data_IF_646504448869
#
_entry.id   IF_646504448869
#
_cell.length_a   1.000
_cell.length_b   1.000
_cell.length_c   1.000
_cell.angle_alpha   90.00
_cell.angle_beta   90.00
_cell.angle_gamma   90.00
#
_symmetry.space_group_name_H-M   'P 1'
#
loop_
_entity.id
_entity.type
_entity.pdbx_description
1 polymer ?
#
# COMPACT_ATOMS: atom_id res chain seq x y z
N UNK A 1 -10.08 -13.03 16.80
CA UNK A 1 -11.01 -12.24 16.61
C UNK A 1 -9.37 -10.96 16.09
N UNK A 2 -9.68 -10.38 14.86
CA UNK A 2 -8.93 -9.52 14.68
C UNK A 2 -9.00 -7.90 14.73
N UNK A 3 -8.50 -7.30 15.65
CA UNK A 3 -8.77 -5.85 15.55
C UNK A 3 -7.58 -5.25 14.66
N UNK A 4 -7.97 -4.01 14.33
CA UNK A 4 -7.41 -2.81 13.49
C UNK A 4 -6.28 -2.56 13.96
N UNK A 5 -4.95 -2.43 13.47
CA UNK A 5 -3.85 -1.89 13.45
C UNK A 5 -3.91 -0.50 13.62
N UNK A 6 -3.20 0.24 14.85
CA UNK A 6 -2.76 1.36 14.86
C UNK A 6 -1.83 2.19 13.46
N UNK A 7 -2.44 3.36 13.24
CA UNK A 7 -2.39 4.08 11.74
C UNK A 7 -0.76 4.19 12.09
N UNK A 8 -0.11 4.17 12.73
CA UNK A 8 1.65 4.52 13.21
C UNK A 8 2.37 3.07 13.06
N UNK A 9 1.47 2.23 12.90
CA UNK A 9 2.39 0.48 12.91
C UNK A 9 2.17 0.45 11.42
N UNK A 10 0.94 0.42 11.02
CA UNK A 10 1.04 -0.01 9.54
C UNK A 10 1.97 1.02 8.66
N UNK A 11 1.96 2.40 8.93
CA UNK A 11 2.72 3.04 8.29
C UNK A 11 3.94 2.84 8.64
N UNK A 12 4.87 2.22 9.35
CA UNK A 12 5.88 1.91 10.11
C UNK A 12 6.23 0.59 9.40
N UNK A 13 5.26 -0.50 9.38
CA UNK A 13 5.42 -1.69 8.83
C UNK A 13 5.23 -2.03 7.03
N UNK A 14 4.28 -0.72 6.72
CA UNK A 14 4.38 -1.03 5.09
C UNK A 14 5.73 0.02 4.10
N UNK A 15 6.23 1.32 4.72
CA UNK A 15 7.32 1.78 4.63
C UNK A 15 8.67 0.81 4.52
N UNK A 16 8.64 -0.06 5.58
CA UNK A 16 9.80 -0.95 5.74
C UNK A 16 9.97 -2.07 4.80
N UNK A 17 8.50 -2.90 4.96
CA UNK A 17 8.49 -3.54 3.73
C UNK A 17 8.78 -3.04 2.11
N UNK A 18 8.19 -1.59 1.73
CA UNK A 18 8.43 -1.34 0.47
C UNK A 18 10.39 -0.59 0.34
N UNK A 19 10.62 -0.16 1.85
CA UNK A 19 12.05 -0.49 0.95
C UNK A 19 12.69 -1.61 1.19
N UNK A 20 12.63 -2.32 1.95
CA UNK A 20 13.41 -3.41 1.67
C UNK A 20 12.82 -4.61 0.45
N UNK A 21 11.74 -4.03 0.17
CA UNK A 21 11.80 -4.63 -1.47
C UNK A 21 12.91 -3.84 -2.79
N UNK A 22 12.67 -2.22 -2.48
CA UNK A 22 13.54 -1.40 -3.58
C UNK A 22 14.98 -2.11 -3.02
N UNK A 23 15.50 -2.39 -1.74
CA UNK A 23 17.01 -2.68 -1.30
C UNK A 23 17.13 -3.69 -2.24
N UNK A 24 16.67 -4.72 -2.25
CA UNK A 24 16.35 -6.20 -2.85
C UNK A 24 16.41 -6.44 -3.82
N UNK A 25 16.35 -5.36 -5.17
CA UNK A 25 16.34 -5.60 -6.49
C UNK A 25 17.73 -5.85 -6.93
N UNK A 26 18.61 -5.05 -6.60
CA UNK A 26 20.29 -5.04 -7.16
C UNK A 26 20.65 -6.14 -6.86
N UNK A 27 20.79 -6.92 -5.72
CA UNK A 27 21.06 -8.25 -5.42
C UNK A 27 20.61 -9.37 -6.29
N UNK A 28 19.49 -9.12 -6.07
CA UNK A 28 18.51 -10.20 -7.09
C UNK A 28 19.21 -10.63 -8.33
N UNK A 29 19.69 -9.34 -8.78
CA UNK A 29 19.47 -8.95 -10.46
C UNK A 29 20.99 -9.52 -10.28
N UNK A 30 21.76 -8.94 -9.95
CA UNK A 30 23.73 -9.28 -9.61
C UNK A 30 23.73 -11.00 -9.47
N UNK A 31 22.69 -11.23 -8.43
CA UNK A 31 22.90 -12.96 -8.29
C UNK A 31 22.51 -13.86 -10.05
N UNK A 32 21.99 -13.59 -10.85
CA UNK A 32 21.82 -13.94 -12.27
C UNK A 32 23.16 -14.37 -12.86
N UNK A 33 23.00 -15.33 -13.77
CA UNK A 33 24.47 -15.49 -14.40
C UNK A 33 24.16 -14.89 -15.37
N UNK A 34 25.19 -14.92 -16.46
CA UNK A 34 25.52 -14.63 -17.84
C UNK A 34 26.10 -15.39 -18.53
N UNK A 35 24.95 -16.62 -18.40
CA UNK A 35 24.97 -17.86 -19.57
C UNK A 35 24.61 -17.98 -20.65
N UNK A 36 25.34 -18.53 -21.33
CA UNK A 36 25.21 -18.40 -23.28
C UNK A 36 23.60 -18.55 -23.36
N UNK A 37 22.58 -19.71 -22.84
CA UNK A 37 20.99 -19.28 -23.37
C UNK A 37 20.62 -18.04 -21.85
N UNK A 38 20.15 -17.05 -21.92
CA UNK A 38 19.56 -16.44 -20.82
C UNK A 38 18.19 -16.90 -20.18
N UNK A 39 18.51 -17.22 -18.83
CA UNK A 39 17.52 -17.99 -18.37
C UNK A 39 16.30 -16.61 -17.56
N UNK A 40 15.69 -16.52 -18.67
CA UNK A 40 14.38 -15.36 -18.74
C UNK A 40 13.46 -15.51 -18.06
N UNK A 41 13.42 -17.08 -17.36
CA UNK A 41 12.33 -17.69 -16.32
C UNK A 41 12.66 -17.27 -15.27
N UNK A 42 14.07 -17.41 -14.59
CA UNK A 42 15.00 -16.90 -12.93
C UNK A 42 14.44 -15.56 -12.96
N UNK A 43 14.98 -14.50 -14.28
CA UNK A 43 14.82 -12.90 -14.36
C UNK A 43 12.82 -12.69 -14.10
N UNK A 44 11.62 -13.64 -14.97
CA UNK A 44 10.72 -13.71 -14.30
C UNK A 44 10.28 -13.95 -12.96
N UNK A 45 10.64 -14.89 -12.62
CA UNK A 45 10.51 -15.42 -10.77
C UNK A 45 11.13 -14.15 -9.96
N UNK A 46 11.88 -13.39 -10.14
CA UNK A 46 12.24 -12.13 -9.85
C UNK A 46 11.11 -10.74 -9.59
N UNK A 47 10.63 -10.61 -11.14
CA UNK A 47 9.99 -9.84 -11.11
C UNK A 47 8.44 -10.09 -10.36
N UNK A 48 8.13 -11.22 -10.51
CA UNK A 48 7.26 -12.15 -10.07
C UNK A 48 7.29 -11.51 -8.68
N UNK A 49 8.09 -11.91 -7.77
CA UNK A 49 8.19 -11.88 -6.58
C UNK A 49 7.97 -10.96 -5.84
N UNK A 50 8.39 -9.77 -6.40
CA UNK A 50 8.76 -8.25 -6.04
C UNK A 50 6.74 -7.77 -6.48
N UNK A 51 6.56 -8.05 -7.26
CA UNK A 51 5.21 -8.27 -7.23
C UNK A 51 4.39 -8.83 -6.56
N UNK A 52 4.46 -9.70 -5.97
CA UNK A 52 3.89 -10.49 -4.88
C UNK A 52 4.33 -9.91 -3.19
N UNK A 53 5.19 -9.29 -3.61
CA UNK A 53 5.59 -8.42 -2.39
C UNK A 53 4.93 -7.00 -2.36
N UNK A 54 4.78 -6.48 -3.63
CA UNK A 54 3.68 -4.79 -3.33
C UNK A 54 2.43 -5.16 -3.11
N UNK A 55 1.71 -6.46 -3.94
CA UNK A 55 0.54 -6.77 -3.47
C UNK A 55 -0.16 -6.97 -2.34
N UNK A 56 1.06 -7.44 -1.36
CA UNK A 56 0.81 -7.64 -0.07
C UNK A 56 0.86 -6.31 1.01
N UNK A 57 1.49 -5.48 0.59
CA UNK A 57 1.59 -4.02 0.84
C UNK A 57 -0.05 -3.49 1.16
N UNK A 58 -0.24 -3.29 -0.11
CA UNK A 58 -1.50 -2.21 -0.75
C UNK A 58 -2.80 -3.63 0.00
N UNK A 59 -2.60 -4.86 0.29
CA UNK A 59 -3.93 -5.51 1.12
C UNK A 59 -3.52 -5.00 2.25
N UNK A 60 -2.71 -4.93 2.76
CA UNK A 60 -2.82 -4.32 4.31
C UNK A 60 -2.50 -2.83 4.09
N UNK A 61 -2.75 -2.22 3.44
CA UNK A 61 -2.87 -0.42 3.53
C UNK A 61 -4.54 -0.69 3.76
N UNK A 62 -5.00 -1.37 2.30
CA UNK A 62 -6.32 -1.09 2.18
C UNK A 62 -7.29 -2.19 3.66
N UNK A 63 -6.89 -3.17 3.76
CA UNK A 63 -7.26 -3.65 5.57
C UNK A 63 -7.19 -2.82 6.33
N UNK A 64 -6.33 -2.01 6.48
CA UNK A 64 -6.42 -1.48 7.99
C UNK A 64 -7.14 -0.12 7.45
N UNK A 65 -7.54 0.26 6.73
CA UNK A 65 -8.48 1.36 5.86
C UNK A 65 -10.10 0.99 6.05
N UNK A 66 -9.95 -0.22 5.97
CA UNK A 66 -11.38 -0.86 6.80
C UNK A 66 -11.86 -0.24 7.66
N UNK A 67 -10.81 0.05 8.98
CA UNK A 67 -11.24 0.24 9.96
C UNK A 67 -11.76 1.65 10.00
N UNK A 68 -10.71 2.70 9.32
CA UNK A 68 -11.59 3.55 9.60
C UNK A 68 -13.26 3.94 8.77
N UNK A 69 -13.84 3.25 8.03
CA UNK A 69 -14.59 2.79 7.88
C UNK A 69 -16.00 2.23 8.63
N UNK A 70 -15.22 1.32 9.49
CA UNK A 70 -15.93 1.27 10.94
C UNK A 70 -16.25 2.56 11.79
N UNK A 71 -15.62 3.36 11.34
CA UNK A 71 -15.24 4.31 12.85
C UNK A 71 -16.58 5.48 12.40
N UNK A 72 -16.38 5.68 10.58
CA UNK A 72 -17.90 6.23 9.92
C UNK A 72 -19.08 6.03 10.14
N UNK A 73 -19.08 4.15 10.22
CA UNK A 73 -20.54 3.96 10.76
C UNK A 73 -20.64 3.92 11.90
N UNK A 74 -19.74 3.77 12.91
CA UNK A 74 -20.39 4.23 14.03
C UNK A 74 -21.03 5.18 14.88
N UNK A 75 -20.25 6.48 13.49
CA UNK A 75 -20.53 7.92 13.94
C UNK A 75 -21.98 7.82 13.40
N UNK A 76 -22.37 7.22 12.15
CA UNK A 76 -23.30 7.72 11.72
C UNK A 76 -24.28 6.54 12.42
N UNK A 77 -24.22 5.56 12.92
CA UNK A 77 -25.27 4.78 13.91
C UNK A 77 -25.43 5.61 14.76
N UNK A 78 -24.69 6.39 15.51
CA UNK A 78 -24.67 7.24 17.07
C UNK A 78 -26.10 8.33 16.33
N UNK A 79 -25.82 8.97 15.22
CA UNK A 79 -26.61 10.00 15.07
C UNK A 79 -27.92 9.78 14.68
N UNK A 80 -28.08 8.56 13.25
CA UNK A 80 -29.29 8.24 13.00
C UNK A 80 -29.56 7.24 13.07
N UNK A 81 -29.08 6.29 13.85
CA UNK A 81 -29.31 4.96 14.03
C UNK A 81 -28.82 3.85 12.90
N UNK A 82 -28.16 4.32 12.09
CA UNK A 82 -27.52 3.20 10.68
C UNK A 82 -27.15 2.13 11.32
N UNK A 83 -27.16 1.16 10.42
CA UNK A 83 -26.47 -0.30 10.74
C UNK A 83 -25.16 0.02 10.47
N UNK A 84 -24.21 -0.54 11.68
CA UNK A 84 -22.80 -0.64 11.67
C UNK A 84 -22.18 -2.11 10.59
N UNK A 85 -21.47 -1.90 10.09
CA UNK A 85 -21.16 -3.09 8.89
C UNK A 85 -19.45 -3.36 9.74
N UNK A 86 -19.14 -4.36 9.11
CA UNK A 86 -17.77 -4.96 9.82
C UNK A 86 -17.60 -5.48 11.54
N UNK A 87 -18.69 -5.13 12.18
CA UNK A 87 -18.67 -5.31 13.80
C UNK A 87 -17.71 -6.77 14.00
N UNK A 88 -17.81 -7.98 13.01
CA UNK A 88 -16.66 -9.02 13.70
C UNK A 88 -15.52 -8.25 13.83
N UNK A 89 -14.92 -6.97 13.24
CA UNK A 89 -13.77 -6.56 13.54
C UNK A 89 -13.24 -6.11 14.92
N UNK A 90 -14.25 -5.33 15.21
CA UNK A 90 -14.46 -4.25 16.52
C UNK A 90 -15.93 -4.64 17.13
N UNK A 91 -16.23 -6.20 17.42
CA UNK A 91 -17.66 -6.23 18.74
C UNK A 91 -17.65 -5.37 19.46
N UNK A 92 -16.48 -5.21 20.23
CA UNK A 92 -16.78 -4.39 21.28
C UNK A 92 -17.20 -2.69 21.46
N UNK A 93 -16.59 -2.15 20.36
CA UNK A 93 -17.14 -0.65 19.81
C UNK A 93 -18.26 -0.64 19.28
N UNK A 94 -18.53 -1.83 18.25
CA UNK A 94 -19.84 -1.61 17.73
C UNK A 94 -21.18 -1.96 18.86
N UNK A 95 -20.71 -2.80 20.30
CA UNK A 95 -21.61 -2.55 21.03
C UNK A 95 -21.76 -1.37 22.07
N UNK A 96 -20.16 -0.60 22.28
CA UNK A 96 -20.60 0.36 22.96
C UNK A 96 -21.68 1.41 22.35
N UNK A 97 -21.35 1.85 20.79
CA UNK A 97 -22.17 2.16 19.85
C UNK A 97 -24.01 2.20 20.80
N UNK A 98 -23.91 0.66 20.26
CA UNK A 98 -25.67 0.60 20.18
C UNK A 98 -25.81 0.49 21.99
N UNK A 99 -25.37 0.65 23.17
CA UNK A 99 -25.58 0.83 24.23
C UNK A 99 -25.55 2.34 24.61
N UNK A 100 -24.86 3.25 23.79
CA UNK A 100 -25.15 4.80 23.85
C UNK A 100 -26.24 5.04 23.30
N UNK A 101 -26.36 4.60 21.59
CA UNK A 101 -27.72 4.71 21.15
C UNK A 101 -29.11 4.60 21.87
N UNK A 102 -28.77 3.20 22.72
CA UNK A 102 -30.38 2.69 23.35
C UNK A 102 -30.39 3.36 24.81
N UNK A 103 -29.26 3.94 25.45
CA UNK A 103 -29.25 4.97 26.70
C UNK A 103 -29.74 6.30 26.11
N UNK A 104 -29.20 6.98 24.95
CA UNK A 104 -30.36 7.87 24.47
C UNK A 104 -31.88 7.74 24.07
N UNK A 105 -32.28 6.37 23.37
CA UNK A 105 -33.60 6.60 23.31
C UNK A 105 -34.11 6.05 24.57
N UNK A 106 -33.47 5.74 25.56
CA UNK A 106 -33.93 5.63 26.84
C UNK A 106 -34.09 7.18 27.80
N UNK A 107 -33.72 7.76 27.27
CA UNK A 107 -33.35 9.28 28.19
C UNK A 107 -32.22 9.58 29.22
N UNK A 108 -31.55 8.34 29.15
CA UNK A 108 -30.68 8.46 30.02
C UNK A 108 -29.54 9.06 29.56
N UNK A 109 -29.28 9.80 28.85
CA UNK A 109 -27.91 10.20 27.82
C UNK A 109 -28.88 11.32 26.97
N UNK A 110 -28.33 12.43 26.41
CA UNK A 110 -28.55 13.75 26.67
C UNK A 110 -28.16 13.78 24.72
N UNK A 111 -28.87 14.30 23.88
CA UNK A 111 -28.54 13.95 22.53
C UNK A 111 -26.86 14.74 21.69
N UNK A 112 -26.98 15.87 23.08
CA UNK A 112 -26.02 17.09 22.43
C UNK A 112 -24.46 15.99 22.98
N UNK A 113 -24.56 14.85 23.84
CA UNK A 113 -23.28 14.12 24.60
C UNK A 113 -23.21 12.93 23.31
N UNK A 114 -24.77 12.24 22.74
CA UNK A 114 -24.35 11.31 21.50
C UNK A 114 -23.34 12.02 20.33
N UNK A 115 -23.80 13.08 19.87
CA UNK A 115 -23.31 13.88 18.86
C UNK A 115 -21.74 14.36 19.44
N UNK A 116 -21.35 15.17 20.56
CA UNK A 116 -20.30 14.87 20.70
C UNK A 116 -19.44 13.46 20.20
N UNK A 117 -19.69 12.55 20.45
CA UNK A 117 -19.08 11.09 20.57
C UNK A 117 -18.99 10.95 19.05
N UNK A 118 -20.13 10.90 18.49
CA UNK A 118 -20.22 10.94 16.69
C UNK A 118 -19.36 12.32 16.26
N UNK A 119 -19.14 13.11 16.71
CA UNK A 119 -18.18 14.06 16.45
C UNK A 119 -16.54 13.75 16.71
N UNK A 120 -16.63 13.00 17.61
CA UNK A 120 -15.13 12.72 17.87
C UNK A 120 -15.02 11.93 16.69
N UNK A 121 -15.60 10.67 16.66
CA UNK A 121 -15.41 9.49 16.12
C UNK A 121 -15.19 10.50 14.04
N UNK A 122 -15.92 10.89 13.61
CA UNK A 122 -15.82 11.75 12.57
C UNK A 122 -14.57 12.28 12.03
N UNK A 123 -13.76 13.56 13.88
CA UNK A 123 -12.76 14.05 13.48
C UNK A 123 -11.46 12.78 13.32
N UNK A 124 -11.69 11.89 14.09
CA UNK A 124 -10.51 10.93 13.83
C UNK A 124 -10.52 10.01 12.72
N UNK A 125 -11.68 9.63 11.69
CA UNK A 125 -12.03 8.97 10.58
C UNK A 125 -11.14 10.15 9.64
N UNK A 126 -11.57 11.77 9.23
CA UNK A 126 -11.05 12.56 8.74
C UNK A 126 -9.61 12.70 8.86
N UNK A 127 -8.82 12.66 10.04
CA UNK A 127 -7.40 12.14 10.59
C UNK A 127 -6.85 11.34 10.02
N UNK A 128 -7.10 10.25 10.37
CA UNK A 128 -6.89 9.21 9.82
C UNK A 128 -6.73 8.70 8.24
N UNK A 129 -7.61 9.26 7.75
CA UNK A 129 -7.97 9.39 6.04
C UNK A 129 -6.88 10.06 5.30
N UNK A 130 -6.51 11.34 6.39
CA UNK A 130 -5.25 12.58 5.72
C UNK A 130 -4.23 11.25 5.84
N UNK A 131 -3.89 10.54 7.03
CA UNK A 131 -3.02 9.95 7.38
C UNK A 131 -2.68 8.86 6.26
N UNK A 132 -3.36 8.09 6.25
CA UNK A 132 -3.65 6.77 4.82
C UNK A 132 -3.15 7.56 3.71
N UNK A 133 -4.25 8.31 3.51
CA UNK A 133 -3.57 8.88 2.04
C UNK A 133 -2.23 10.00 2.06
N UNK A 134 -1.20 10.17 3.13
CA UNK A 134 0.17 10.26 2.97
C UNK A 134 1.07 9.16 3.01
N UNK A 135 0.39 8.15 3.49
CA UNK A 135 0.95 6.68 3.79
C UNK A 135 0.77 6.15 2.18
N UNK A 136 0.03 5.82 1.30
CA UNK A 136 -0.38 5.57 0.36
C UNK A 136 0.62 6.03 -0.85
N UNK A 137 1.00 7.44 -0.59
CA UNK A 137 1.62 8.58 -1.43
C UNK A 137 3.23 7.74 -1.37
N UNK A 138 3.73 7.92 -0.33
CA UNK A 138 4.69 7.44 0.15
C UNK A 138 5.51 6.13 0.02
N UNK A 139 4.47 5.03 0.05
CA UNK A 139 4.81 3.91 -0.05
C UNK A 139 4.24 3.62 -2.02
N UNK A 140 3.83 4.73 -3.06
CA UNK A 140 3.55 4.50 -3.76
C UNK A 140 4.98 5.26 -5.01
N UNK A 141 5.60 5.83 -3.96
CA UNK A 141 7.11 6.78 -4.29
C UNK A 141 7.72 5.27 -4.17
N UNK A 142 8.05 4.52 -3.07
CA UNK A 142 8.89 3.70 -3.03
C UNK A 142 8.30 2.24 -4.01
N UNK A 143 7.38 2.39 -4.40
CA UNK A 143 7.02 1.01 -5.21
C UNK A 143 7.35 1.50 -6.89
N UNK A 144 7.79 3.17 -7.17
CA UNK A 144 7.87 3.26 -8.58
C UNK A 144 9.49 3.44 -8.62
N UNK A 145 10.55 3.70 -7.54
CA UNK A 145 11.61 3.68 -7.33
C UNK A 145 11.94 2.03 -7.56
N UNK A 146 11.41 1.00 -6.69
CA UNK A 146 11.69 -0.17 -7.17
C UNK A 146 11.36 -0.36 -8.47
N UNK A 147 10.44 0.22 -9.17
CA UNK A 147 9.92 -0.60 -10.99
C UNK A 147 10.92 0.19 -11.62
N UNK A 148 11.24 1.66 -11.44
CA UNK A 148 13.35 1.80 -12.03
C UNK A 148 14.12 1.17 -12.08
N UNK A 149 14.69 0.73 -10.59
CA UNK A 149 15.34 0.12 -10.24
C UNK A 149 15.33 -1.68 -10.97
N UNK A 150 14.72 -2.28 -10.61
CA UNK A 150 14.16 -3.36 -11.67
C UNK A 150 14.56 -3.51 -12.80
N UNK A 151 13.84 -2.19 -13.52
CA UNK A 151 13.56 -2.01 -15.14
C UNK A 151 15.67 -1.98 -15.66
N UNK A 152 15.97 -1.18 -14.58
CA UNK A 152 16.70 -0.79 -15.15
C UNK A 152 18.39 -2.20 -14.31
N UNK A 153 18.24 -2.69 -13.76
CA UNK A 153 18.86 -4.31 -13.22
C UNK A 153 18.50 -5.36 -14.52
N UNK A 154 17.27 -5.33 -14.56
CA UNK A 154 17.37 -6.81 -15.48
C UNK A 154 17.72 -5.81 -17.15
N UNK A 155 17.27 -4.05 -17.55
CA UNK A 155 18.14 -4.27 -18.76
C UNK A 155 19.81 -4.37 -18.61
N UNK A 156 20.05 -4.09 -17.51
CA UNK A 156 21.46 -4.44 -16.99
C UNK A 156 22.21 -5.77 -17.63
N UNK A 157 21.32 -6.39 -16.80
CA UNK A 157 21.65 -8.10 -16.92
C UNK A 157 21.56 -8.52 -18.15
N UNK A 158 20.59 -8.31 -19.61
CA UNK A 158 20.60 -8.33 -19.83
C UNK A 158 21.82 -7.82 -21.17
N UNK A 159 22.61 -6.68 -21.03
CA UNK A 159 23.29 -6.43 -21.93
C UNK A 159 24.79 -7.35 -21.32
N UNK A 160 24.91 -7.83 -20.29
CA UNK A 160 25.84 -8.57 -20.15
C UNK A 160 25.57 -9.67 -20.84
N UNK A 161 24.23 -10.53 -20.55
CA UNK A 161 24.97 -11.89 -21.04
C UNK A 161 24.67 -11.43 -22.68
N UNK A 162 23.94 -10.19 -23.63
CA UNK A 162 23.81 -9.93 -25.00
C UNK A 162 25.83 -9.89 -25.32
N UNK A 163 26.47 -8.67 -24.17
CA UNK A 163 27.84 -9.32 -24.10
C UNK A 163 28.54 -10.36 -24.47
N UNK A 164 27.94 -11.67 -23.59
CA UNK A 164 28.92 -12.78 -23.01
C UNK A 164 28.34 -13.74 -24.64
N UNK A 165 27.25 -13.45 -24.92
CA UNK A 165 26.57 -13.88 -26.43
C UNK A 165 26.23 -12.97 -27.59
N UNK A 166 26.77 -12.67 -28.17
CA UNK A 166 26.50 -12.04 -29.47
C UNK A 166 25.72 -12.24 -30.39
N UNK A 167 25.55 -13.75 -30.48
CA UNK A 167 24.51 -14.32 -31.47
C UNK A 167 23.11 -14.06 -31.03
N UNK A 168 22.77 -13.43 -29.60
CA UNK A 168 21.58 -14.04 -29.28
C UNK A 168 21.28 -12.33 -29.15
N UNK A 169 20.09 -12.35 -30.21
CA UNK A 169 19.54 -10.93 -30.07
C UNK A 169 17.95 -10.86 -29.10
N UNK A 170 18.77 -9.88 -28.15
CA UNK A 170 18.18 -9.46 -26.72
C UNK A 170 17.75 -8.06 -27.32
N UNK A 171 17.54 -7.14 -28.55
CA UNK A 171 17.86 -5.80 -28.55
C UNK A 171 16.14 -5.45 -28.18
N UNK A 172 15.11 -6.48 -28.81
CA UNK A 172 13.65 -6.60 -28.19
C UNK A 172 13.25 -6.34 -26.63
N UNK A 173 14.29 -6.87 -25.78
CA UNK A 173 14.21 -7.11 -24.27
C UNK A 173 14.69 -5.93 -23.56
N UNK A 174 15.99 -5.49 -24.23
CA UNK A 174 16.60 -4.32 -23.83
C UNK A 174 15.79 -3.15 -23.91
N UNK A 175 15.32 -2.98 -24.92
CA UNK A 175 14.32 -1.41 -25.70
C UNK A 175 12.99 -1.52 -24.42
N UNK A 176 12.42 -2.80 -24.53
CA UNK A 176 11.42 -2.75 -23.23
C UNK A 176 11.44 -2.55 -21.90
N UNK A 177 12.50 -3.15 -21.51
CA UNK A 177 13.36 -2.33 -19.87
C UNK A 177 14.07 -1.11 -20.04
N UNK A 178 14.23 -0.62 -20.95
CA UNK A 178 14.05 0.89 -21.28
C UNK A 178 13.31 1.63 -21.16
N UNK A 179 11.79 1.07 -21.95
CA UNK A 179 11.11 1.97 -22.53
C UNK A 179 10.08 1.74 -20.76
N UNK A 180 10.22 0.40 -20.07
CA UNK A 180 9.49 0.45 -18.87
C UNK A 180 9.94 1.51 -17.58
N UNK A 181 11.64 1.63 -17.52
CA UNK A 181 12.45 2.49 -16.87
C UNK A 181 12.09 3.95 -17.03
N UNK A 182 11.88 4.69 -18.33
CA UNK A 182 11.35 5.61 -18.65
C UNK A 182 10.44 6.12 -18.46
N UNK A 183 8.90 5.19 -18.31
CA UNK A 183 7.77 5.48 -17.86
C UNK A 183 7.80 4.83 -15.81
N UNK A 184 8.43 5.04 -15.43
CA UNK A 184 8.86 4.87 -14.32
C UNK A 184 9.14 6.32 -13.61
N UNK A 185 10.54 6.53 -14.32
CA UNK A 185 11.32 7.79 -13.98
C UNK A 185 10.46 8.56 -14.39
N UNK A 186 9.27 8.90 -15.30
CA UNK A 186 8.13 10.13 -16.00
C UNK A 186 7.26 9.84 -14.04
N UNK A 187 6.56 8.77 -14.22
CA UNK A 187 5.87 8.50 -13.21
C UNK A 187 6.14 9.27 -11.59
N UNK A 188 7.34 8.85 -11.19
CA UNK A 188 8.23 9.14 -10.27
C UNK A 188 8.62 10.43 -9.88
N UNK A 189 9.02 11.29 -11.25
CA UNK A 189 8.92 12.60 -11.19
C UNK A 189 7.98 13.38 -11.00
N UNK A 190 6.66 12.83 -11.75
CA UNK A 190 5.36 13.53 -11.55
C UNK A 190 5.08 13.35 -10.01
N UNK A 191 5.37 12.31 -9.30
CA UNK A 191 4.94 11.97 -7.84
C UNK A 191 5.58 12.87 -6.85
N UNK A 192 6.75 13.25 -7.31
CA UNK A 192 7.54 14.03 -6.76
C UNK A 192 7.24 15.70 -7.06
N UNK A 193 7.14 15.88 -8.08
CA UNK A 193 7.14 17.70 -8.17
C UNK A 193 5.23 17.78 -7.75
N UNK A 194 4.28 17.04 -7.59
CA UNK A 194 3.26 17.28 -6.86
C UNK A 194 2.99 17.69 -5.08
N UNK A 195 4.36 16.66 -4.43
CA UNK A 195 4.27 17.48 -3.12
C UNK A 195 5.46 18.47 -3.22
N UNK A 196 6.15 19.17 -3.81
CA UNK A 196 6.44 20.43 -3.66
C UNK A 196 5.81 22.17 -3.99
N UNK A 197 4.39 21.98 -3.51
CA UNK A 197 3.25 23.34 -3.45
C UNK A 197 3.14 22.96 -2.23
#
# INVERSE_FOLDING_TARGET
>A
MQTFTPISETHRACRLAAQKLLNAVDDAYAALPDDAVPDLARADAIDSKFAEGEHKIWARIEGDALGLTLFEDLARHLRNGDDVRYTEHEPALAEAARMIRAARMHGAVDQTRVDAVASDLESFVKTGRAAFGALAEDVKRLCLARDLAQSNQRGNWLRRVARANPDADLSGLIRECERKSAAAKFAYATANSKGAK
#
